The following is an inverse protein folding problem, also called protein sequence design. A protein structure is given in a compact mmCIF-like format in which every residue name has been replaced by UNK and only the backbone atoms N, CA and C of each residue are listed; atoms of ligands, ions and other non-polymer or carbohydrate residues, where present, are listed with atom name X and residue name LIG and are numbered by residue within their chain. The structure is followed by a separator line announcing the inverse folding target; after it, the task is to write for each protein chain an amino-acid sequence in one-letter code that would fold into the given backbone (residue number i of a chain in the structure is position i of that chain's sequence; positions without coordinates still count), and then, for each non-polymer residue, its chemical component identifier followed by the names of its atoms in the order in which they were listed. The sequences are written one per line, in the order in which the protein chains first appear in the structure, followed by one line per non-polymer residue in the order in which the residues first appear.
data_IF_241169807023
#
_entry.id   IF_241169807023
#
_cell.length_a   1.000
_cell.length_b   1.000
_cell.length_c   1.000
_cell.angle_alpha   90.00
_cell.angle_beta   90.00
_cell.angle_gamma   90.00
#
_symmetry.space_group_name_H-M   'P 1'
#
loop_
_entity.id
_entity.type
_entity.pdbx_description
1 polymer ?
#
# COMPACT_ATOMS: atom_id res chain seq x y z
N UNK A 1 23.45 -14.88 -3.50
CA UNK A 1 22.59 -13.59 -3.85
C UNK A 1 21.86 -14.00 -2.81
N UNK A 2 21.77 -11.95 -1.67
CA UNK A 2 21.21 -12.04 -0.60
C UNK A 2 19.31 -11.78 -0.49
N UNK A 3 19.01 -13.07 -0.22
CA UNK A 3 17.71 -12.91 -1.11
C UNK A 3 16.76 -11.48 -0.51
N UNK A 4 16.08 -10.91 -1.20
CA UNK A 4 15.24 -9.98 -1.07
C UNK A 4 14.56 -9.64 0.65
N UNK A 5 14.45 -10.72 1.32
CA UNK A 5 14.14 -10.98 2.95
C UNK A 5 15.30 -10.73 3.74
N UNK A 6 16.52 -11.31 3.32
CA UNK A 6 17.52 -10.82 3.95
C UNK A 6 18.05 -9.73 4.76
N UNK A 7 17.57 -10.17 6.39
CA UNK A 7 17.75 -9.06 7.12
C UNK A 7 16.57 -8.08 7.84
N UNK A 8 15.33 -8.91 7.47
CA UNK A 8 14.14 -8.19 8.15
C UNK A 8 13.69 -9.45 9.02
N UNK A 9 13.38 -8.68 9.94
CA UNK A 9 12.01 -9.44 11.00
C UNK A 9 10.63 -10.21 10.50
N UNK A 10 11.11 -11.04 9.94
CA UNK A 10 9.87 -11.92 9.11
C UNK A 10 8.57 -12.18 9.40
N UNK A 11 8.92 -11.95 11.33
CA UNK A 11 7.83 -12.25 12.12
C UNK A 11 6.91 -11.11 12.13
N UNK A 12 7.43 -9.45 12.63
CA UNK A 12 7.14 -8.52 12.83
C UNK A 12 6.37 -8.12 11.26
N UNK A 13 7.20 -8.39 10.00
CA UNK A 13 6.81 -7.88 8.92
C UNK A 13 5.06 -8.65 8.81
N UNK A 14 5.04 -10.32 8.63
CA UNK A 14 4.16 -11.18 9.14
C UNK A 14 2.75 -10.39 10.02
N UNK A 15 3.10 -10.00 11.10
CA UNK A 15 1.85 -9.42 12.31
C UNK A 15 1.45 -8.01 11.59
N UNK A 16 2.31 -7.66 11.03
CA UNK A 16 1.92 -6.38 10.36
C UNK A 16 1.22 -6.33 8.97
N UNK A 17 1.63 -7.05 8.14
CA UNK A 17 0.59 -7.76 7.49
C UNK A 17 -0.76 -7.91 7.67
N UNK A 18 -0.99 -8.80 8.76
CA UNK A 18 -2.20 -9.40 9.35
C UNK A 18 -2.86 -7.87 9.27
N UNK A 19 -2.45 -7.41 10.40
CA UNK A 19 -2.63 -6.02 11.36
C UNK A 19 -3.45 -5.31 9.74
N UNK A 20 -2.62 -5.05 8.81
CA UNK A 20 -3.39 -4.25 7.43
C UNK A 20 -4.73 -4.85 7.11
N UNK A 21 -4.10 -5.97 6.29
CA UNK A 21 -5.49 -6.93 6.06
C UNK A 21 -6.34 -7.22 6.75
N UNK A 22 -6.57 -7.13 8.36
CA UNK A 22 -7.75 -7.05 9.11
C UNK A 22 -7.94 -5.83 9.47
N UNK A 23 -7.51 -4.57 8.70
CA UNK A 23 -8.05 -3.14 9.19
C UNK A 23 -9.10 -3.05 7.71
N UNK A 24 -10.52 -3.13 8.19
CA UNK A 24 -11.46 -2.58 7.22
C UNK A 24 -11.21 -1.26 7.18
N UNK A 25 -11.09 -0.50 7.34
CA UNK A 25 -10.56 0.74 6.69
C UNK A 25 -9.76 1.19 5.42
N UNK A 26 -8.51 0.46 5.64
CA UNK A 26 -7.52 0.04 5.01
C UNK A 26 -8.09 -0.77 3.39
N UNK A 27 -8.70 -1.89 4.03
CA UNK A 27 -9.46 -2.69 3.14
C UNK A 27 -10.11 -1.47 1.82
N UNK A 28 -11.36 -0.90 2.55
CA UNK A 28 -12.10 -0.24 1.82
C UNK A 28 -11.67 1.24 1.08
N UNK A 29 -10.13 1.90 1.11
CA UNK A 29 -9.48 2.62 0.46
C UNK A 29 -9.11 1.84 -0.46
N UNK A 30 -8.69 0.67 -0.40
CA UNK A 30 -7.90 0.05 -1.65
C UNK A 30 -9.10 -0.54 -1.99
N UNK A 31 -10.21 -1.19 -2.15
CA UNK A 31 -11.52 -1.18 -2.76
C UNK A 31 -12.01 0.27 -3.77
N UNK A 32 -11.61 1.33 -3.24
CA UNK A 32 -12.05 3.11 -3.60
C UNK A 32 -10.93 3.17 -4.44
N UNK A 33 -9.60 2.57 -4.59
CA UNK A 33 -9.01 3.10 -5.46
C UNK A 33 -8.78 1.92 -6.25
N UNK A 34 -9.17 0.66 -6.18
CA UNK A 34 -9.34 -0.21 -7.09
C UNK A 34 -10.42 0.09 -8.46
N UNK A 35 -11.72 0.48 -7.76
CA UNK A 35 -12.64 1.11 -8.54
C UNK A 35 -12.84 2.38 -8.92
N UNK A 36 -12.03 2.98 -8.84
CA UNK A 36 -11.91 4.80 -9.07
C UNK A 36 -11.72 4.74 -10.33
N UNK A 37 -12.47 6.02 -10.94
CA UNK A 37 -13.44 5.91 -12.40
C UNK A 37 -12.29 7.16 -12.62
N UNK A 38 -11.74 7.92 -12.01
CA UNK A 38 -10.81 8.73 -11.91
C UNK A 38 -9.34 9.38 -11.44
N UNK A 39 -8.52 9.81 -12.12
CA UNK A 39 -6.78 9.69 -11.73
C UNK A 39 -7.14 10.85 -10.58
N UNK A 40 -8.16 11.72 -10.16
CA UNK A 40 -8.05 12.59 -8.64
C UNK A 40 -8.83 11.55 -7.84
N UNK A 41 -9.23 10.34 -7.94
CA UNK A 41 -9.75 9.90 -7.25
C UNK A 41 -8.80 8.41 -6.50
N UNK A 42 -8.02 8.36 -7.68
CA UNK A 42 -6.54 7.35 -7.31
C UNK A 42 -5.75 8.04 -6.77
N UNK A 43 -5.25 9.48 -6.81
CA UNK A 43 -4.34 9.92 -5.80
C UNK A 43 -4.97 11.01 -4.25
N UNK A 44 -6.27 11.15 -3.81
CA UNK A 44 -7.09 11.01 -2.61
C UNK A 44 -6.64 9.56 -2.16
N UNK A 45 -7.27 8.64 -2.60
CA UNK A 45 -7.23 6.84 -1.93
C UNK A 45 -5.59 7.11 -1.53
N UNK A 46 -4.22 7.25 -2.22
CA UNK A 46 -3.19 6.80 -2.39
C UNK A 46 -2.85 7.85 -0.94
N UNK A 47 -3.48 9.20 -1.35
CA UNK A 47 -2.64 9.83 -0.20
C UNK A 47 -3.04 9.40 1.52
N UNK A 48 -4.71 8.78 1.35
CA UNK A 48 -5.45 8.32 2.30
C UNK A 48 -4.11 7.24 3.00
N UNK A 49 -4.19 6.16 2.16
CA UNK A 49 -3.25 4.96 2.25
C UNK A 49 -1.93 5.26 3.30
N UNK A 50 -1.19 6.25 2.37
CA UNK A 50 0.03 7.16 2.94
C UNK A 50 -0.31 7.57 4.55
N UNK A 51 -0.94 8.01 4.63
CA UNK A 51 -1.40 8.49 6.15
C UNK A 51 -1.85 7.54 7.12
N UNK A 52 -2.33 6.39 6.87
CA UNK A 52 -2.56 5.05 7.63
C UNK A 52 -1.36 4.41 7.68
N UNK A 53 -0.21 4.05 6.43
CA UNK A 53 1.02 3.77 6.63
C UNK A 53 2.14 4.29 6.95
N UNK A 54 1.98 5.65 7.38
CA UNK A 54 2.88 6.35 8.26
C UNK A 54 2.62 6.06 9.94
N UNK A 55 1.45 6.17 10.22
CA UNK A 55 1.14 5.52 11.56
C UNK A 55 1.60 4.32 11.80
N UNK A 56 1.36 3.27 10.88
CA UNK A 56 1.87 1.59 10.65
C UNK A 56 3.63 1.99 10.59
N UNK A 57 4.18 2.85 10.17
CA UNK A 57 5.52 3.20 9.83
C UNK A 57 6.40 3.48 11.23
N UNK A 58 5.33 4.52 11.96
CA UNK A 58 6.13 4.34 13.36
C UNK A 58 6.03 3.20 14.68
N UNK A 59 5.27 2.31 13.95
CA UNK A 59 4.75 1.12 14.78
C UNK A 59 5.88 -0.23 14.43
N UNK A 60 6.15 -0.05 12.95
CA UNK A 60 6.82 -1.22 12.37
C UNK A 60 7.68 -0.65 11.24
N UNK A 61 8.74 0.07 11.44
CA UNK A 61 9.69 0.34 9.94
C UNK A 61 10.10 -0.22 9.07
N UNK A 62 9.94 -1.93 9.52
CA UNK A 62 10.22 -2.56 8.67
C UNK A 62 9.04 -3.03 7.83
N UNK A 63 7.86 -2.13 7.69
CA UNK A 63 6.86 -2.28 7.00
C UNK A 63 7.05 -1.03 5.78
N UNK A 64 7.87 -0.47 5.61
CA UNK A 64 8.47 0.02 4.38
C UNK A 64 8.26 -0.95 3.26
N UNK A 65 8.62 -1.92 2.87
CA UNK A 65 8.25 -3.02 1.49
C UNK A 65 7.15 -3.08 1.22
N UNK A 66 6.08 -3.19 2.32
CA UNK A 66 4.49 -3.03 1.94
C UNK A 66 4.06 -1.96 1.08
N UNK A 67 4.90 -0.56 1.85
CA UNK A 67 4.36 0.72 1.32
C UNK A 67 4.88 0.47 -0.40
N UNK A 68 5.86 0.58 -0.63
CA UNK A 68 6.61 0.21 -2.06
C UNK A 68 5.45 -0.67 -2.66
N UNK A 69 5.19 -1.79 -2.16
CA UNK A 69 4.40 -2.44 -3.04
C UNK A 69 3.41 -2.26 -3.68
N UNK A 70 2.63 -1.01 -2.34
CA UNK A 70 1.20 -0.30 -3.06
C UNK A 70 1.45 0.71 -3.87
N UNK A 71 1.86 1.64 -3.37
CA UNK A 71 2.75 2.67 -4.38
C UNK A 71 2.75 2.23 -5.78
N UNK A 72 3.68 1.01 -5.85
CA UNK A 72 3.81 0.65 -7.35
C UNK A 72 2.79 0.05 -7.99
N UNK A 73 1.45 0.18 -7.54
CA UNK A 73 0.19 -1.05 -7.38
C UNK A 73 -0.46 0.26 -7.90
N UNK A 74 -0.44 1.55 -7.04
CA UNK A 74 -1.12 2.84 -7.75
C UNK A 74 -0.47 3.10 -8.92
N UNK A 75 0.73 3.01 -8.99
CA UNK A 75 1.41 4.00 -10.47
C UNK A 75 1.05 2.75 -11.67
N UNK A 76 0.73 1.87 -11.30
CA UNK A 76 0.36 1.32 -12.64
C UNK A 76 -0.96 1.59 -12.72
N UNK A 77 -1.75 1.62 -11.96
CA UNK A 77 -3.16 2.44 -12.22
C UNK A 77 -3.23 3.16 -12.90
N UNK A 78 -2.49 4.26 -12.11
CA UNK A 78 -2.50 5.65 -13.05
C UNK A 78 -2.06 5.53 -14.59
N UNK A 79 -1.10 4.73 -14.94
CA UNK A 79 -0.46 4.67 -16.07
C UNK A 79 -1.61 3.92 -16.57
N UNK A 80 -2.41 2.55 -16.26
CA UNK A 80 -3.50 2.23 -17.10
C UNK A 80 -4.58 3.27 -17.44
N UNK A 81 -4.91 3.94 -17.00
CA UNK A 81 -5.77 4.54 -17.10
C UNK A 81 -5.71 5.93 -17.92
N UNK A 82 -4.46 6.25 -17.91
CA UNK A 82 -3.53 7.50 -18.96
C UNK A 82 -3.79 7.24 -20.54
N UNK A 83 -3.34 5.68 -20.43
CA UNK A 83 -3.47 5.24 -21.49
C UNK A 83 -4.80 4.77 -22.47
N UNK A 84 -5.72 5.13 -21.40
CA UNK A 84 -7.05 4.42 -21.94
C UNK A 84 -7.94 5.86 -22.45
N UNK A 85 -7.43 6.95 -21.98
CA UNK A 85 -8.10 8.89 -22.32
C UNK A 85 -7.35 9.04 -23.43
#
# INVERSE_FOLDING_TARGET
MKGVWDGLDKGRVSRAVVTAYMSDEYLDILAEVNNAETVDAVRRGTDRIKEIMGLWREECPDYAFMVDCLYLFAEKRIRDLSERQ
#
